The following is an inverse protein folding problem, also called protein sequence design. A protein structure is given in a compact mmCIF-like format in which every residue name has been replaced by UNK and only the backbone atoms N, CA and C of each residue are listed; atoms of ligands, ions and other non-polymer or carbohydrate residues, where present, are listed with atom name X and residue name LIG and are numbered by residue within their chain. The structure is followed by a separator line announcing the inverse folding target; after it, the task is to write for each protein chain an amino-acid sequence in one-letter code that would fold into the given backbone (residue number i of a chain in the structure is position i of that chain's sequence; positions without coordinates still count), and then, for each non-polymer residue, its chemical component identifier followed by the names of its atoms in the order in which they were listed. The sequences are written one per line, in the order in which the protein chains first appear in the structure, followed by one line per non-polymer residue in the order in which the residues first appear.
data_IF_069088066790
#
_entry.id   IF_069088066790
#
_cell.length_a   1.000
_cell.length_b   1.000
_cell.length_c   1.000
_cell.angle_alpha   90.00
_cell.angle_beta   90.00
_cell.angle_gamma   90.00
#
_symmetry.space_group_name_H-M   'P 1'
#
loop_
_entity.id
_entity.type
_entity.pdbx_description
1 polymer ?
#
# COMPACT_ATOMS: atom_id res chain seq x y z
N UNK A 1 22.63 -18.64 17.28
CA UNK A 1 21.30 -18.21 17.82
C UNK A 1 21.89 -16.27 18.16
N UNK A 2 22.74 -15.87 18.63
CA UNK A 2 23.18 -14.42 18.90
C UNK A 2 23.54 -13.83 18.02
N UNK A 3 23.97 -14.44 16.42
CA UNK A 3 24.27 -13.10 15.47
C UNK A 3 23.67 -11.90 15.23
N UNK A 4 22.08 -12.18 16.14
CA UNK A 4 21.46 -10.70 15.63
C UNK A 4 20.98 -9.61 16.50
N UNK A 5 21.88 -9.39 17.57
CA UNK A 5 22.20 -8.53 18.82
C UNK A 5 22.95 -7.87 18.41
N UNK A 6 23.71 -7.82 17.41
CA UNK A 6 24.83 -6.72 17.48
C UNK A 6 24.11 -5.48 17.56
N UNK A 7 25.32 -4.49 17.76
CA UNK A 7 24.52 -2.82 17.43
C UNK A 7 25.07 -2.16 16.05
N UNK A 8 26.15 -3.10 15.48
CA UNK A 8 26.30 -3.31 13.77
C UNK A 8 25.11 -3.19 12.78
N UNK A 9 24.25 -4.18 13.16
CA UNK A 9 22.80 -4.45 12.43
C UNK A 9 22.33 -2.92 12.42
N UNK A 10 22.25 -2.00 13.12
CA UNK A 10 21.49 -0.61 12.96
C UNK A 10 22.36 0.08 11.89
N UNK A 11 23.37 0.00 11.10
CA UNK A 11 23.37 0.71 9.76
C UNK A 11 22.87 0.21 8.80
N UNK A 12 21.99 -0.79 8.73
CA UNK A 12 21.55 -1.72 7.56
C UNK A 12 20.02 -1.40 7.69
N UNK A 13 19.60 -0.57 8.67
CA UNK A 13 17.75 -0.45 8.86
C UNK A 13 17.32 0.39 8.19
N UNK A 14 16.56 0.35 6.98
CA UNK A 14 15.63 1.22 6.06
C UNK A 14 14.62 1.52 6.85
N UNK A 15 13.52 2.56 6.25
CA UNK A 15 12.81 3.70 6.85
C UNK A 15 11.54 2.61 7.38
N UNK A 16 11.28 1.80 7.02
CA UNK A 16 10.49 0.56 7.53
C UNK A 16 11.07 0.10 9.02
N UNK A 17 11.98 -0.21 9.19
CA UNK A 17 12.69 -0.94 9.88
C UNK A 17 12.93 0.22 11.18
N UNK A 18 12.92 1.48 10.95
CA UNK A 18 13.25 2.41 11.99
C UNK A 18 11.77 2.90 12.26
N UNK A 19 11.16 2.90 11.34
CA UNK A 19 9.46 3.11 12.17
C UNK A 19 8.61 2.33 12.91
N UNK A 20 8.87 1.38 12.71
CA UNK A 20 8.37 -0.08 13.54
C UNK A 20 8.98 0.08 14.76
N UNK A 21 10.53 0.41 15.10
CA UNK A 21 10.96 0.19 16.23
C UNK A 21 10.86 1.65 16.89
N UNK A 22 10.35 2.88 16.34
CA UNK A 22 9.83 4.04 16.77
C UNK A 22 8.51 3.85 17.36
N UNK A 23 7.30 3.18 16.94
CA UNK A 23 6.13 3.06 17.19
C UNK A 23 6.10 2.04 18.06
N UNK A 24 6.85 0.55 17.76
CA UNK A 24 7.20 -0.25 19.38
C UNK A 24 7.51 0.47 20.62
N UNK A 25 8.52 1.53 20.64
CA UNK A 25 9.04 2.31 21.65
C UNK A 25 7.36 3.29 22.02
N UNK A 26 7.19 4.15 21.43
CA UNK A 26 5.96 4.47 21.35
C UNK A 26 4.41 4.03 22.12
N UNK A 27 4.42 2.46 21.95
CA UNK A 27 3.65 1.37 22.35
C UNK A 27 3.74 0.85 23.90
N UNK A 28 5.44 1.00 24.19
CA UNK A 28 5.76 0.79 25.54
C UNK A 28 5.51 2.19 26.10
N UNK A 29 5.44 3.17 26.19
CA UNK A 29 4.83 4.10 26.72
C UNK A 29 3.57 3.94 26.97
N UNK A 30 2.96 3.85 25.83
CA UNK A 30 1.56 3.82 25.95
C UNK A 30 0.90 2.96 27.16
N UNK A 31 1.10 1.52 26.78
CA UNK A 31 1.18 0.33 27.83
C UNK A 31 1.31 0.76 29.20
N UNK A 32 2.80 1.29 29.31
CA UNK A 32 3.08 1.64 30.65
C UNK A 32 2.33 2.74 31.58
N UNK A 33 1.97 4.04 30.70
CA UNK A 33 1.36 5.01 30.97
C UNK A 33 -0.44 4.21 31.48
N UNK A 34 -1.22 3.56 30.43
CA UNK A 34 -1.76 2.75 30.98
C UNK A 34 -1.79 1.64 32.06
N UNK A 35 -1.14 0.95 32.37
CA UNK A 35 -0.89 -0.13 33.56
C UNK A 35 -0.74 0.70 34.34
N UNK A 36 0.32 2.13 35.03
CA UNK A 36 -0.22 2.65 35.69
C UNK A 36 -0.93 3.36 36.41
N UNK A 37 -2.01 4.16 35.57
CA UNK A 37 -3.68 4.11 35.64
C UNK A 37 -4.15 2.89 35.59
N UNK A 38 -4.10 1.98 35.81
CA UNK A 38 -5.20 1.19 36.05
C UNK A 38 -6.01 0.62 34.61
N UNK A 39 -5.63 0.94 33.89
CA UNK A 39 -6.61 0.84 32.32
C UNK A 39 -6.08 -0.46 31.52
N UNK A 40 -6.43 -1.74 32.24
CA UNK A 40 -5.46 -2.58 31.88
C UNK A 40 -6.02 -3.24 30.65
N UNK A 41 -7.68 -2.64 30.26
CA UNK A 41 -8.42 -3.02 28.81
C UNK A 41 -7.68 -2.21 28.09
N UNK A 42 -7.37 -1.18 28.17
CA UNK A 42 -6.79 0.30 27.02
C UNK A 42 -5.31 -0.86 26.96
N UNK A 43 -4.33 -0.69 27.96
CA UNK A 43 -3.18 -1.37 27.22
C UNK A 43 -2.92 -2.76 26.54
N UNK A 44 -4.05 -3.41 26.86
CA UNK A 44 -3.96 -4.70 25.89
C UNK A 44 -5.08 -4.25 24.74
N UNK A 45 -5.50 -3.12 24.43
CA UNK A 45 -6.18 -2.99 23.37
C UNK A 45 -4.77 -2.26 22.59
N UNK A 46 -4.20 -1.63 23.42
CA UNK A 46 -2.75 -1.11 22.65
C UNK A 46 -1.86 -2.34 22.06
N UNK A 47 -1.44 -3.00 22.53
CA UNK A 47 -0.42 -4.16 22.26
C UNK A 47 -1.20 -4.96 21.21
N UNK A 48 -2.37 -5.18 21.53
CA UNK A 48 -3.61 -5.67 20.42
C UNK A 48 -3.48 -5.36 18.69
N UNK A 49 -3.62 -3.57 18.71
CA UNK A 49 -3.78 -3.23 17.78
C UNK A 49 -2.58 -2.83 16.84
N UNK A 50 -1.39 -2.35 17.55
CA UNK A 50 -0.13 -2.50 17.21
C UNK A 50 0.30 -3.83 16.87
N UNK A 51 0.15 -5.25 17.11
CA UNK A 51 0.58 -6.56 16.72
C UNK A 51 -0.19 -6.83 15.49
N UNK A 52 -1.42 -6.32 15.28
CA UNK A 52 -2.46 -6.87 14.15
C UNK A 52 -1.93 -5.57 13.61
N UNK A 53 -2.37 -4.39 13.07
CA UNK A 53 -2.12 -3.11 12.16
C UNK A 53 -1.08 -2.87 11.83
N UNK A 54 -0.05 -2.60 12.72
CA UNK A 54 1.18 -1.89 12.63
C UNK A 54 2.44 -3.27 11.68
N UNK A 55 2.38 -3.90 12.90
CA UNK A 55 3.55 -5.27 12.98
C UNK A 55 2.99 -6.38 12.12
N UNK A 56 1.75 -6.76 12.10
CA UNK A 56 1.42 -8.06 10.95
C UNK A 56 0.62 -7.85 9.72
N UNK A 57 -0.09 -6.83 10.00
CA UNK A 57 -0.78 -6.48 8.25
C UNK A 57 0.23 -5.81 7.57
N UNK A 58 1.56 -5.27 8.05
CA UNK A 58 2.38 -4.00 7.64
C UNK A 58 3.56 -4.80 7.64
N UNK A 59 4.18 -4.36 8.44
CA UNK A 59 5.59 -4.17 8.52
C UNK A 59 5.90 -5.34 8.12
N UNK A 60 5.68 -6.83 8.64
CA UNK A 60 5.47 -8.34 8.05
C UNK A 60 5.64 -8.25 6.64
N UNK A 61 4.79 -7.83 6.46
CA UNK A 61 4.97 -8.27 4.47
C UNK A 61 5.43 -7.01 3.62
N UNK A 62 5.97 -5.96 4.23
CA UNK A 62 7.07 -4.75 4.10
C UNK A 62 8.24 -5.69 3.53
N UNK A 63 8.85 -6.44 5.07
CA UNK A 63 10.19 -6.52 4.73
C UNK A 63 10.80 -8.11 4.32
N UNK A 64 9.17 -8.76 3.65
CA UNK A 64 8.80 -9.87 3.76
C UNK A 64 10.36 -10.26 2.53
N UNK A 65 10.15 -9.63 1.15
CA UNK A 65 10.63 -9.85 0.40
C UNK A 65 12.51 -9.88 1.05
N UNK A 66 12.77 -8.56 1.62
CA UNK A 66 14.29 -8.63 2.01
C UNK A 66 14.83 -9.83 3.17
N UNK A 67 13.44 -10.58 3.38
CA UNK A 67 14.15 -11.98 4.91
C UNK A 67 14.44 -12.98 3.26
N UNK A 68 13.60 -13.14 2.14
CA UNK A 68 14.32 -14.20 1.27
C UNK A 68 15.08 -13.74 0.57
N UNK A 69 15.07 -12.38 -0.09
CA UNK A 69 16.26 -12.02 -1.33
C UNK A 69 17.10 -10.70 -1.08
N UNK A 70 17.07 -10.16 0.11
CA UNK A 70 18.03 -9.15 0.61
C UNK A 70 19.42 -9.99 0.29
N UNK A 71 20.27 -8.90 0.86
CA UNK A 71 21.76 -9.08 1.22
C UNK A 71 22.03 -9.56 2.63
N UNK A 72 23.34 -10.65 2.72
CA UNK A 72 23.24 -11.20 3.85
C UNK A 72 22.73 -10.13 5.60
N UNK A 73 23.59 -8.68 4.94
CA UNK A 73 23.28 -7.37 5.40
C UNK A 73 21.91 -7.16 5.95
N UNK A 74 21.83 -7.37 5.00
CA UNK A 74 19.59 -6.50 4.96
C UNK A 74 19.01 -7.61 5.87
N UNK A 75 18.93 -8.91 5.50
CA UNK A 75 18.60 -10.28 5.97
C UNK A 75 19.04 -9.93 7.61
N UNK A 76 20.13 -9.90 7.80
CA UNK A 76 20.29 -9.67 9.46
C UNK A 76 19.60 -8.33 10.28
N UNK A 77 19.96 -7.23 9.22
CA UNK A 77 18.42 -6.83 9.84
C UNK A 77 17.54 -6.62 9.94
N UNK A 78 17.10 -6.93 9.04
CA UNK A 78 15.38 -7.63 9.16
C UNK A 78 14.89 -8.12 10.33
N UNK A 79 15.74 -9.44 10.71
CA UNK A 79 15.63 -10.30 11.56
C UNK A 79 16.07 -9.78 12.82
N UNK A 80 17.22 -8.68 12.83
CA UNK A 80 17.38 -7.92 14.40
C UNK A 80 15.66 -7.33 14.66
N UNK A 81 15.35 -6.38 13.51
CA UNK A 81 13.47 -6.02 14.20
C UNK A 81 12.95 -6.99 14.55
N UNK A 82 12.34 -8.03 13.90
CA UNK A 82 11.64 -8.59 13.93
C UNK A 82 11.52 -9.34 15.31
N UNK A 83 12.93 -9.85 15.50
CA UNK A 83 13.49 -10.63 17.28
C UNK A 83 13.12 -9.21 17.97
N UNK A 84 13.53 -7.92 18.03
CA UNK A 84 13.17 -6.65 18.75
C UNK A 84 11.88 -6.61 19.09
N UNK A 85 11.02 -6.92 18.03
CA UNK A 85 9.35 -6.27 18.34
C UNK A 85 8.83 -7.80 19.16
N UNK A 86 9.25 -8.48 18.57
CA UNK A 86 8.55 -9.98 18.98
C UNK A 86 9.00 -10.46 20.73
N UNK A 87 9.95 -10.18 20.91
CA UNK A 87 10.71 -10.30 22.09
C UNK A 87 9.92 -8.93 23.41
N UNK A 88 9.95 -7.64 22.72
CA UNK A 88 8.89 -6.83 23.29
C UNK A 88 7.66 -6.90 23.27
N UNK A 89 7.15 -7.39 22.35
CA UNK A 89 5.05 -7.91 22.55
C UNK A 89 4.73 -9.14 23.38
N UNK A 90 6.16 -10.05 23.27
CA UNK A 90 5.67 -11.39 24.64
C UNK A 90 6.18 -10.85 25.84
N UNK A 91 7.14 -9.94 26.00
CA UNK A 91 7.13 -9.19 27.36
C UNK A 91 5.70 -8.42 27.95
N UNK A 92 5.40 -7.67 27.07
CA UNK A 92 4.04 -6.62 27.11
C UNK A 92 3.04 -7.25 27.52
N UNK A 93 3.23 -8.17 26.75
CA UNK A 93 1.65 -9.22 26.98
C UNK A 93 1.37 -9.96 28.08
N UNK A 94 2.87 -10.34 29.08
CA UNK A 94 3.13 -11.37 29.53
C UNK A 94 2.10 -11.47 31.07
N UNK A 95 1.76 -10.07 31.86
CA UNK A 95 0.80 -9.97 32.74
C UNK A 95 -0.20 -10.21 32.39
N UNK A 96 -0.96 -10.47 30.89
CA UNK A 96 -2.27 -10.25 30.51
C UNK A 96 -2.61 -11.85 30.89
N UNK A 97 -1.76 -12.45 29.42
CA UNK A 97 -1.68 -13.99 28.89
C UNK A 97 -0.64 -15.07 29.37
N UNK A 98 -0.15 -15.17 30.92
CA UNK A 98 1.26 -15.86 31.32
C UNK A 98 1.44 -16.93 31.14
N UNK A 99 0.30 -17.73 30.91
CA UNK A 99 1.12 -19.21 30.17
C UNK A 99 1.18 -19.13 28.50
N UNK A 100 0.72 -18.24 27.87
CA UNK A 100 0.84 -18.25 26.33
C UNK A 100 2.19 -17.43 26.01
N UNK A 101 2.31 -16.19 26.97
CA UNK A 101 3.72 -15.34 26.78
C UNK A 101 4.88 -16.34 27.21
N UNK A 102 4.70 -17.78 28.22
CA UNK A 102 5.62 -18.11 28.30
C UNK A 102 5.90 -19.44 27.59
N UNK A 103 4.93 -19.67 27.07
CA UNK A 103 4.78 -20.51 26.10
C UNK A 103 5.83 -20.19 24.64
N UNK A 104 5.16 -18.73 24.41
CA UNK A 104 6.15 -18.23 22.92
C UNK A 104 7.41 -17.73 23.84
N UNK A 105 7.81 -17.50 24.53
CA UNK A 105 9.16 -17.39 25.30
C UNK A 105 9.74 -18.56 25.03
N UNK A 106 9.62 -20.00 25.68
CA UNK A 106 10.34 -20.92 25.36
C UNK A 106 10.55 -21.60 24.37
N UNK A 107 9.90 -20.92 22.99
CA UNK A 107 9.95 -21.17 21.83
C UNK A 107 10.67 -20.26 21.49
N UNK A 108 10.85 -19.14 21.67
CA UNK A 108 11.77 -18.24 20.61
C UNK A 108 12.74 -17.18 21.50
N UNK A 109 13.14 -18.02 23.22
CA UNK A 109 14.46 -17.78 23.92
C UNK A 109 15.37 -19.32 23.64
N UNK A 110 14.63 -20.13 24.45
CA UNK A 110 14.85 -21.66 24.97
C UNK A 110 15.22 -21.22 26.29
N UNK A 111 15.14 -20.74 26.79
CA UNK A 111 15.52 -20.71 28.42
C UNK A 111 15.20 -19.46 29.51
N UNK A 112 15.20 -19.72 30.35
CA UNK A 112 14.73 -19.01 31.74
C UNK A 112 12.69 -18.52 31.16
N UNK A 113 12.52 -17.81 32.33
CA UNK A 113 10.44 -17.48 31.88
C UNK A 113 10.76 -16.00 31.80
N UNK A 114 9.48 -15.63 31.14
CA UNK A 114 9.31 -14.06 30.72
C UNK A 114 9.34 -13.64 32.04
N UNK A 115 8.47 -13.89 33.00
CA UNK A 115 8.24 -13.62 34.19
C UNK A 115 9.02 -13.33 35.23
N UNK A 116 10.91 -13.19 35.09
CA UNK A 116 11.90 -13.66 35.81
C UNK A 116 12.48 -12.06 34.76
N UNK A 117 12.25 -11.69 33.82
CA UNK A 117 12.87 -10.62 32.65
C UNK A 117 11.95 -9.24 33.20
N UNK A 118 13.18 -8.25 33.03
CA UNK A 118 12.62 -7.03 33.18
C UNK A 118 11.05 -6.53 32.07
N UNK A 119 10.71 -5.64 32.80
CA UNK A 119 9.79 -5.20 31.44
C UNK A 119 10.15 -4.50 30.70
N UNK A 120 9.56 -4.11 29.54
CA UNK A 120 9.75 -2.96 28.34
C UNK A 120 9.71 -2.05 29.06
N UNK A 121 10.90 -1.00 28.67
CA UNK A 121 10.93 0.78 29.24
C UNK A 121 10.70 1.88 28.28
N UNK A 122 10.52 2.62 28.38
CA UNK A 122 10.34 3.64 26.77
C UNK A 122 11.66 4.14 26.89
N UNK A 123 12.19 4.57 25.96
CA UNK A 123 13.23 5.01 25.86
C UNK A 123 13.33 6.58 24.68
N UNK A 124 13.15 7.80 25.69
CA UNK A 124 13.36 8.81 24.85
C UNK A 124 14.13 8.95 23.57
N UNK A 125 15.45 8.78 23.48
CA UNK A 125 16.37 8.32 22.38
C UNK A 125 16.21 6.78 21.47
N UNK A 126 15.13 6.19 21.44
CA UNK A 126 14.35 5.43 20.27
C UNK A 126 13.30 6.13 19.53
N UNK A 127 13.18 7.51 19.77
CA UNK A 127 11.86 8.08 18.85
C UNK A 127 12.34 8.91 17.72
N UNK A 128 12.15 8.38 16.57
CA UNK A 128 12.28 8.52 15.21
C UNK A 128 11.25 9.41 15.00
N UNK A 129 10.71 10.48 14.68
CA UNK A 129 9.56 11.10 14.05
C UNK A 129 9.75 11.10 12.70
N UNK A 130 10.57 11.57 12.42
CA UNK A 130 10.98 11.37 10.27
C UNK A 130 11.01 9.94 10.15
N UNK A 131 11.73 8.87 10.79
CA UNK A 131 11.44 7.56 10.10
C UNK A 131 9.98 6.98 10.41
N UNK A 132 8.50 7.71 11.29
CA UNK A 132 7.48 7.55 11.38
C UNK A 132 6.55 7.90 10.27
N UNK A 133 7.01 8.96 10.13
CA UNK A 133 6.68 9.71 8.93
C UNK A 133 6.88 9.18 7.37
N UNK A 134 7.77 8.44 7.50
CA UNK A 134 8.24 8.23 6.05
C UNK A 134 7.74 6.33 6.13
N UNK A 135 7.94 5.70 7.36
CA UNK A 135 7.82 4.56 7.62
C UNK A 135 6.05 4.12 7.22
N UNK A 136 5.17 5.31 7.79
CA UNK A 136 3.62 5.36 7.35
C UNK A 136 3.47 5.73 5.84
N UNK A 137 3.99 6.47 5.37
CA UNK A 137 3.89 6.57 3.75
C UNK A 137 4.12 5.40 2.68
N UNK A 138 5.73 4.94 3.84
CA UNK A 138 5.72 3.33 3.07
C UNK A 138 4.48 2.30 2.56
N UNK A 139 4.36 2.11 4.21
CA UNK A 139 2.68 1.38 4.29
C UNK A 139 1.90 1.80 3.76
N UNK A 140 1.50 2.88 3.62
CA UNK A 140 0.36 3.55 2.96
C UNK A 140 -0.02 3.33 1.34
N UNK A 141 1.43 3.41 0.88
CA UNK A 141 1.28 2.98 -0.03
C UNK A 141 1.73 1.27 -0.57
N UNK A 142 1.94 0.75 -0.15
CA UNK A 142 1.96 -0.64 0.16
C UNK A 142 0.54 -0.77 -0.19
N UNK A 143 -0.18 -0.63 0.85
CA UNK A 143 -1.47 -0.70 0.92
C UNK A 143 -2.32 -0.46 -0.19
N UNK A 144 -2.32 1.16 -0.96
CA UNK A 144 -2.93 1.45 -1.59
C UNK A 144 -2.68 0.69 -3.18
N UNK A 145 -1.94 -0.15 -3.27
CA UNK A 145 -1.22 -0.88 -4.24
C UNK A 145 -1.61 -2.15 -4.57
N UNK A 146 -1.70 -2.71 -3.31
CA UNK A 146 -2.62 -3.90 -2.90
C UNK A 146 -3.70 -3.70 -3.39
N UNK A 147 -4.58 -3.18 -2.73
CA UNK A 147 -6.14 -2.73 -2.58
C UNK A 147 -6.27 -2.64 -4.67
N UNK A 148 -5.19 -1.79 -4.83
CA UNK A 148 -6.01 -1.46 -6.39
C UNK A 148 -5.24 -2.90 -7.53
N UNK A 149 -4.61 -4.04 -6.79
CA UNK A 149 -4.42 -5.29 -7.81
C UNK A 149 -5.78 -6.10 -7.09
N UNK A 150 -5.91 -6.33 -5.87
CA UNK A 150 -7.64 -6.59 -5.19
C UNK A 150 -8.46 -5.89 -6.39
N UNK A 151 -8.81 -4.93 -6.32
CA UNK A 151 -10.13 -4.20 -7.30
C UNK A 151 -9.92 -4.57 -8.37
N UNK A 152 -8.64 -4.62 -9.26
CA UNK A 152 -8.72 -5.11 -10.59
C UNK A 152 -8.92 -6.62 -10.29
N UNK A 153 -9.20 -7.28 -9.55
CA UNK A 153 -9.11 -9.19 -9.84
C UNK A 153 -6.89 -9.64 -9.68
N UNK A 154 -6.58 -9.00 -9.71
CA UNK A 154 -4.92 -9.20 -9.92
C UNK A 154 -4.49 -10.15 -8.55
N UNK A 155 -3.68 -11.38 -9.06
CA UNK A 155 -2.72 -11.97 -7.30
C UNK A 155 -2.30 -10.32 -6.78
N UNK A 156 -2.09 -10.51 -5.83
CA UNK A 156 -1.10 -9.89 -4.80
C UNK A 156 0.03 -10.01 -5.16
N UNK A 157 1.04 -11.10 -5.25
CA UNK A 157 2.50 -11.21 -5.94
C UNK A 157 2.20 -10.77 -7.66
N UNK A 158 1.28 -10.82 -8.78
CA UNK A 158 1.49 -10.57 -9.78
C UNK A 158 2.68 -9.15 -9.96
N UNK A 159 3.35 -9.67 -10.54
CA UNK A 159 4.26 -7.89 -10.91
C UNK A 159 3.45 -7.25 -11.58
N UNK A 160 3.75 -5.99 -11.61
CA UNK A 160 3.46 -4.61 -12.50
C UNK A 160 5.00 -3.98 -13.17
N UNK A 161 4.13 -3.64 -14.43
CA UNK A 161 5.05 -2.89 -15.56
C UNK A 161 5.77 -1.86 -15.02
N UNK A 162 5.79 -1.06 -13.90
CA UNK A 162 6.38 -0.11 -13.35
C UNK A 162 5.28 0.50 -12.46
N UNK A 163 6.09 1.21 -11.16
CA UNK A 163 5.20 1.81 -10.14
C UNK A 163 6.25 3.42 -9.90
N UNK A 164 5.19 4.44 -10.22
CA UNK A 164 6.38 5.34 -9.57
C UNK A 164 5.56 6.45 -8.43
N UNK A 165 6.63 6.33 -7.79
CA UNK A 165 6.29 7.47 -6.57
C UNK A 165 6.53 9.11 -6.57
N UNK A 166 5.35 9.78 -6.63
CA UNK A 166 6.03 11.30 -6.83
C UNK A 166 5.59 11.81 -5.06
N UNK A 167 6.78 11.92 -4.65
CA UNK A 167 6.35 12.07 -3.08
C UNK A 167 7.63 13.69 -3.19
N UNK A 168 6.73 14.62 -2.12
CA UNK A 168 7.96 15.35 -1.57
C UNK A 168 8.88 14.92 -0.37
N UNK A 169 8.38 14.32 0.23
CA UNK A 169 9.32 13.39 1.52
C UNK A 169 9.83 12.07 0.54
N UNK A 170 10.95 12.13 1.06
CA UNK A 170 12.55 11.37 0.32
C UNK A 170 11.91 10.07 1.44
N UNK A 171 12.10 8.93 0.73
CA UNK A 171 11.41 7.52 1.27
C UNK A 171 12.60 6.54 0.17
N UNK A 172 12.90 5.50 1.42
CA UNK A 172 13.37 4.31 0.69
C UNK A 172 12.65 3.47 -0.25
N UNK A 173 12.25 3.66 -1.34
CA UNK A 173 11.54 2.76 -2.02
C UNK A 173 11.53 1.41 -2.59
N UNK A 174 12.65 0.88 -1.92
CA UNK A 174 13.27 -0.74 -2.20
C UNK A 174 12.27 -1.91 -1.54
N UNK A 175 11.90 -1.03 0.00
CA UNK A 175 10.58 -2.11 0.59
C UNK A 175 9.16 -1.96 -0.21
N UNK A 176 9.35 -0.85 -0.91
CA UNK A 176 8.13 -0.94 -1.66
C UNK A 176 7.78 -1.81 -2.89
N UNK A 177 9.14 -1.75 -3.39
CA UNK A 177 9.56 -2.99 -4.75
C UNK A 177 9.61 -3.96 -4.40
N UNK A 178 10.10 -4.56 -3.08
CA UNK A 178 9.84 -5.80 -2.52
C UNK A 178 8.32 -6.32 -1.86
N UNK A 179 7.69 -5.53 -1.64
CA UNK A 179 6.60 -5.56 -1.02
C UNK A 179 5.43 -6.02 -2.57
N UNK A 180 5.52 -5.21 -3.33
CA UNK A 180 5.03 -5.44 -4.18
C UNK A 180 5.27 -5.92 -5.44
N UNK A 181 6.24 -6.93 -5.22
CA UNK A 181 6.92 -7.19 -6.45
C UNK A 181 6.71 -6.35 -7.12
N UNK A 182 7.67 -5.40 -7.94
CA UNK A 182 7.62 -4.71 -9.46
C UNK A 182 8.46 -3.56 -9.09
N UNK A 183 9.32 -2.87 -9.81
CA UNK A 183 10.25 -1.71 -9.92
C UNK A 183 9.56 -0.50 -9.55
N UNK A 184 9.95 0.32 -8.34
CA UNK A 184 9.71 1.28 -7.66
C UNK A 184 10.78 2.60 -7.87
N UNK A 185 10.04 3.81 -8.30
CA UNK A 185 10.83 4.79 -8.62
C UNK A 185 10.10 6.27 -7.43
N UNK A 186 11.49 7.02 -7.66
CA UNK A 186 10.72 7.87 -6.60
C UNK A 186 10.66 9.00 -7.04
N UNK A 187 10.25 9.93 -7.10
CA UNK A 187 10.30 11.21 -8.67
C UNK A 187 9.66 12.30 -7.56
N UNK A 188 10.45 13.77 -7.50
CA UNK A 188 9.60 14.84 -7.10
C UNK A 188 8.48 15.52 -7.97
N UNK A 189 9.17 15.49 -8.95
CA UNK A 189 8.04 16.59 -9.49
C UNK A 189 6.45 15.36 -10.74
N UNK A 190 6.08 16.41 -9.50
CA UNK A 190 4.77 15.18 -10.05
C UNK A 190 4.22 15.25 -11.97
N UNK A 191 3.76 14.00 -12.59
CA UNK A 191 3.55 13.98 -13.40
C UNK A 191 2.17 14.88 -14.11
N UNK A 192 1.87 15.13 -15.86
CA UNK A 192 1.13 15.67 -16.21
C UNK A 192 0.54 14.18 -16.32
N UNK A 193 -0.76 14.30 -15.86
CA UNK A 193 -1.72 13.45 -15.99
C UNK A 193 -3.03 14.03 -17.20
N UNK A 194 -2.61 13.16 -17.71
CA UNK A 194 -4.14 13.37 -19.13
C UNK A 194 -5.74 12.58 -18.81
N UNK A 195 -6.61 12.90 -19.13
CA UNK A 195 -8.15 11.94 -18.90
C UNK A 195 -8.54 11.45 -20.35
N UNK A 196 -8.54 10.62 -20.50
CA UNK A 196 -8.85 9.82 -21.71
C UNK A 196 -10.00 8.68 -21.74
N UNK A 197 -11.07 8.80 -22.71
CA UNK A 197 -12.08 7.94 -22.75
C UNK A 197 -11.55 6.59 -23.82
N UNK A 198 -10.96 5.66 -22.66
CA UNK A 198 -10.63 4.23 -23.11
C UNK A 198 -11.45 3.55 -23.95
N UNK A 199 -12.76 3.37 -23.49
CA UNK A 199 -14.04 2.64 -24.27
C UNK A 199 -15.29 3.38 -24.14
N UNK A 200 -16.28 3.46 -25.11
CA UNK A 200 -17.98 4.40 -25.17
C UNK A 200 -18.03 2.41 -25.42
N UNK A 201 -19.05 1.56 -24.38
CA UNK A 201 -19.63 0.44 -24.23
C UNK A 201 -21.10 0.62 -24.78
N UNK A 202 -21.25 0.19 -26.09
CA UNK A 202 -22.77 0.61 -26.38
C UNK A 202 -23.48 -0.55 -25.72
N UNK A 203 -25.10 0.20 -25.26
CA UNK A 203 -26.27 -0.50 -24.91
C UNK A 203 -26.74 -0.83 -26.03
N UNK A 204 -27.09 -2.17 -25.89
CA UNK A 204 -27.65 -2.87 -27.16
C UNK A 204 -28.87 -2.63 -26.52
N UNK A 205 -29.27 -2.90 -25.52
CA UNK A 205 -31.03 -2.33 -25.45
C UNK A 205 -31.83 -1.47 -26.12
N UNK A 206 -30.86 -0.32 -26.22
CA UNK A 206 -31.29 0.94 -26.32
C UNK A 206 -30.57 1.26 -28.08
N UNK A 207 -30.05 0.80 -28.23
CA UNK A 207 -29.55 1.09 -29.88
C UNK A 207 -29.90 0.01 -30.98
N UNK A 208 -30.02 -1.05 -30.65
CA UNK A 208 -30.59 -2.12 -31.28
C UNK A 208 -32.23 -1.87 -32.05
N UNK A 209 -32.93 -1.75 -30.58
CA UNK A 209 -34.53 -0.82 -31.41
C UNK A 209 -34.38 0.18 -32.43
N UNK A 210 -33.64 1.36 -32.19
CA UNK A 210 -33.62 2.51 -32.62
C UNK A 210 -32.69 2.09 -33.96
N UNK A 211 -31.60 1.60 -34.16
CA UNK A 211 -30.93 1.29 -35.43
C UNK A 211 -30.74 0.00 -35.73
N UNK A 212 -31.38 -0.80 -35.42
CA UNK A 212 -30.99 -2.28 -36.33
C UNK A 212 -30.05 -2.58 -36.86
N UNK A 213 -30.03 -2.43 -38.42
CA UNK A 213 -28.71 -2.85 -39.06
C UNK A 213 -27.99 -1.83 -38.98
N UNK A 214 -28.28 -0.38 -38.64
CA UNK A 214 -27.09 0.22 -38.51
C UNK A 214 -26.30 0.51 -37.25
N UNK A 215 -26.96 -0.46 -36.34
CA UNK A 215 -26.09 -0.08 -34.64
C UNK A 215 -24.20 -0.40 -35.16
N UNK A 216 -23.81 -1.41 -36.10
CA UNK A 216 -22.81 -1.76 -36.29
C UNK A 216 -21.76 -0.33 -36.97
N UNK A 217 -22.51 0.28 -37.71
CA UNK A 217 -22.22 1.84 -38.67
C UNK A 217 -21.68 2.70 -37.72
N UNK A 218 -22.75 2.71 -36.16
CA UNK A 218 -22.93 3.98 -35.67
C UNK A 218 -21.87 3.47 -34.48
N UNK A 219 -21.39 2.47 -33.93
CA UNK A 219 -20.64 2.05 -32.93
C UNK A 219 -19.12 2.39 -33.72
N UNK A 220 -19.15 2.17 -34.95
CA UNK A 220 -17.80 2.58 -35.53
C UNK A 220 -17.50 3.96 -36.14
N UNK A 221 -18.36 4.62 -36.14
CA UNK A 221 -18.27 6.26 -36.18
C UNK A 221 -17.85 6.82 -34.66
N UNK A 222 -18.96 6.48 -33.85
CA UNK A 222 -18.34 7.05 -32.42
C UNK A 222 -17.03 6.32 -31.93
N UNK A 223 -16.74 5.13 -32.03
CA UNK A 223 -15.78 4.96 -31.66
C UNK A 223 -14.01 5.55 -32.24
N UNK A 224 -14.59 5.46 -33.67
CA UNK A 224 -13.55 6.45 -34.60
C UNK A 224 -13.41 7.85 -34.27
N UNK A 225 -14.06 8.62 -33.34
CA UNK A 225 -13.84 9.92 -33.22
C UNK A 225 -12.22 9.60 -32.06
N UNK A 226 -12.06 11.10 -32.61
CA UNK A 226 -10.67 11.65 -31.67
C UNK A 226 -10.99 11.80 -30.37
N UNK A 227 -9.85 11.37 -29.52
CA UNK A 227 -9.96 11.49 -27.87
C UNK A 227 -10.33 13.04 -27.79
N UNK A 228 -10.14 14.29 -27.79
CA UNK A 228 -11.20 15.37 -27.72
C UNK A 228 -12.51 15.34 -27.87
N UNK A 229 -13.03 14.86 -28.91
CA UNK A 229 -14.23 14.71 -29.18
C UNK A 229 -15.09 13.76 -28.85
N UNK A 230 -14.26 12.61 -28.18
CA UNK A 230 -14.74 11.57 -27.08
C UNK A 230 -14.89 12.45 -25.87
N UNK A 231 -13.94 13.35 -25.44
CA UNK A 231 -14.23 14.03 -23.99
C UNK A 231 -15.28 14.99 -24.24
N UNK A 232 -15.39 15.34 -25.34
CA UNK A 232 -16.66 16.63 -25.42
C UNK A 232 -17.29 15.66 -25.16
N UNK A 233 -18.16 14.59 -26.05
CA UNK A 233 -19.02 13.92 -26.30
C UNK A 233 -19.83 13.36 -24.73
N UNK A 234 -18.35 13.16 -23.84
CA UNK A 234 -18.76 12.52 -22.90
C UNK A 234 -19.61 13.63 -22.11
N UNK A 235 -18.56 14.72 -22.11
CA UNK A 235 -18.94 16.15 -21.01
C UNK A 235 -20.45 16.95 -21.17
N UNK A 236 -20.36 17.18 -22.57
CA UNK A 236 -21.68 17.59 -23.37
C UNK A 236 -23.34 16.73 -23.18
N UNK A 237 -22.57 15.42 -22.98
CA UNK A 237 -23.89 14.49 -23.38
C UNK A 237 -24.28 14.05 -25.13
N UNK A 238 -24.07 14.99 -25.72
CA UNK A 238 -24.11 14.44 -27.05
C UNK A 238 -23.66 14.69 -27.93
N UNK A 239 -23.35 14.18 -29.35
CA UNK A 239 -22.35 14.67 -30.26
C UNK A 239 -23.39 14.45 -31.57
N UNK A 240 -23.00 15.33 -32.56
CA UNK A 240 -23.50 14.49 -33.84
C UNK A 240 -22.70 13.87 -34.90
N UNK A 241 -22.50 12.29 -34.85
CA UNK A 241 -21.94 12.25 -36.08
C UNK A 241 -22.56 11.51 -38.01
N UNK A 242 -21.65 12.03 -38.39
CA UNK A 242 -22.25 11.41 -40.14
C UNK A 242 -22.51 9.98 -40.32
N UNK A 243 -23.91 9.62 -40.58
CA UNK A 243 -23.92 7.94 -40.88
C UNK A 243 -24.86 7.62 -42.33
N UNK A 244 -24.07 7.30 -42.58
CA UNK A 244 -24.51 6.99 -44.06
C UNK A 244 -25.39 8.23 -45.21
N UNK A 245 -24.48 9.20 -44.84
CA UNK A 245 -25.14 10.75 -45.30
C UNK A 245 -25.58 11.51 -44.69
N UNK A 246 -26.38 10.81 -43.40
CA UNK A 246 -27.12 11.83 -42.66
C UNK A 246 -26.31 11.79 -41.52
N UNK A 247 -26.95 12.79 -40.72
CA UNK A 247 -26.35 13.63 -39.28
C UNK A 247 -27.21 13.19 -38.66
N UNK A 248 -26.62 12.45 -37.29
CA UNK A 248 -27.16 11.52 -36.37
C UNK A 248 -27.01 12.30 -35.21
N UNK A 249 -27.56 12.64 -34.23
CA UNK A 249 -27.13 13.05 -32.92
C UNK A 249 -27.06 11.82 -31.97
N UNK A 250 -26.14 11.45 -31.65
CA UNK A 250 -25.92 10.35 -30.89
C UNK A 250 -25.72 10.61 -28.88
N UNK A 251 -26.22 10.15 -28.54
CA UNK A 251 -26.81 10.66 -26.77
C UNK A 251 -25.48 10.06 -26.04
N UNK A 252 -25.04 10.18 -24.85
CA UNK A 252 -24.09 9.74 -24.27
C UNK A 252 -24.92 8.71 -23.25
N UNK A 253 -26.04 8.38 -23.36
CA UNK A 253 -26.91 7.60 -22.26
C UNK A 253 -26.92 6.66 -22.92
N UNK A 254 -26.94 6.34 -24.36
CA UNK A 254 -26.26 4.88 -25.07
C UNK A 254 -25.48 4.38 -24.96
N UNK A 255 -24.38 4.83 -24.37
CA UNK A 255 -22.81 4.30 -24.13
C UNK A 255 -22.92 3.97 -22.63
N UNK A 256 -22.04 3.06 -22.03
CA UNK A 256 -21.48 3.23 -20.47
C UNK A 256 -20.21 3.76 -20.94
N UNK A 257 -19.21 4.89 -20.36
CA UNK A 257 -17.87 5.17 -20.49
C UNK A 257 -17.07 5.12 -19.25
N UNK A 258 -15.86 4.15 -20.18
CA UNK A 258 -14.91 3.70 -19.59
C UNK A 258 -13.77 4.68 -20.04
N UNK A 259 -13.20 5.40 -18.55
CA UNK A 259 -12.25 6.20 -18.93
C UNK A 259 -10.38 5.51 -18.44
N UNK A 260 -9.96 6.17 -18.46
CA UNK A 260 -8.54 5.63 -18.69
C UNK A 260 -7.36 7.57 -18.11
N UNK A 261 -6.27 6.79 -16.98
CA UNK A 261 -5.52 7.76 -17.05
C UNK A 261 -4.20 7.67 -18.08
N UNK A 262 -3.90 8.45 -18.25
CA UNK A 262 -2.11 8.38 -19.26
C UNK A 262 -0.99 9.39 -18.74
N UNK A 263 -0.19 8.49 -18.29
CA UNK A 263 0.73 9.82 -18.09
C UNK A 263 2.15 9.05 -19.42
N UNK A 264 2.78 9.73 -19.98
CA UNK A 264 3.69 9.82 -20.64
C UNK A 264 3.47 8.71 -21.91
N UNK A 265 1.93 8.97 -22.18
CA UNK A 265 1.55 8.34 -23.12
C UNK A 265 1.60 6.97 -23.03
N UNK A 266 1.42 6.07 -21.69
CA UNK A 266 1.00 5.02 -21.14
C UNK A 266 -0.15 4.96 -20.27
N UNK A 267 -1.70 3.91 -20.24
CA UNK A 267 -2.55 3.89 -19.83
C UNK A 267 -1.94 3.35 -18.46
N UNK A 268 -2.33 4.37 -17.08
CA UNK A 268 -1.75 4.02 -15.73
C UNK A 268 -2.76 3.98 -14.49
N UNK A 269 -2.97 3.20 -13.69
CA UNK A 269 -3.68 3.67 -12.60
C UNK A 269 -2.50 4.69 -11.42
N UNK A 270 -3.79 5.59 -10.73
CA UNK A 270 -3.14 6.92 -10.12
C UNK A 270 -4.02 6.82 -8.78
N UNK A 271 -3.45 6.23 -8.23
CA UNK A 271 -3.53 6.64 -6.46
C UNK A 271 -2.75 7.58 -5.68
N UNK A 272 -3.66 7.87 -5.15
CA UNK A 272 -3.81 9.37 -3.89
C UNK A 272 -3.36 8.95 -2.69
N UNK A 273 -1.97 9.14 -2.00
CA UNK A 273 -1.74 8.74 -0.70
C UNK A 273 -1.33 10.14 -0.28
N UNK A 274 -2.31 10.86 0.77
CA UNK A 274 -1.76 11.79 1.43
C UNK A 274 -1.07 13.08 0.12
N UNK A 275 0.00 13.26 0.45
CA UNK A 275 0.18 14.47 -0.93
C UNK A 275 1.36 13.76 -2.03
N UNK A 276 1.26 12.49 -1.87
CA UNK A 276 1.76 11.47 -2.93
C UNK A 276 1.35 10.94 -3.64
N UNK A 277 1.54 11.03 -4.86
CA UNK A 277 0.76 10.36 -6.53
C UNK A 277 1.21 9.09 -6.37
N UNK A 278 0.95 8.34 -6.62
CA UNK A 278 1.34 6.86 -7.21
C UNK A 278 1.18 6.58 -8.16
N UNK A 279 1.42 6.61 -9.26
CA UNK A 279 1.38 5.93 -10.76
C UNK A 279 1.68 4.28 -11.11
N UNK A 280 0.83 3.70 -11.27
CA UNK A 280 1.43 2.32 -12.25
C UNK A 280 0.81 1.87 -12.85
N UNK A 281 1.71 1.47 -13.79
CA UNK A 281 1.97 0.80 -15.02
C UNK A 281 1.39 -0.73 -14.83
N UNK A 282 0.11 -1.33 -15.43
CA UNK A 282 -0.04 -2.58 -15.64
C UNK A 282 0.43 -3.24 -16.55
#
# INVERSE_FOLDING_TARGET
MNDYIGFENRKYLRDADKWILSELNRLVKEVDDHMENYRFSDALKAIRNFTWYEYADNYLEIVKNRLYAGTDDEKRAARYVLYTVMDTLIRLIAPFTPFMAEECWSIFKGEGSVHLQSYPEFREDMVDEEAEEKGRLIRDIVAAIRRMKHDKGLALNAPLKNVRVFSPVEIDVRDIAGAVNSNVELLKEMPEIETRVKALKPKYGILGPMFKEKVKSLISAVNALPDEEKMKFVKEGSITVELDGESVEVKGEWFDVEMEKIVGGESVEVLEVGNTIVVVEI
#
